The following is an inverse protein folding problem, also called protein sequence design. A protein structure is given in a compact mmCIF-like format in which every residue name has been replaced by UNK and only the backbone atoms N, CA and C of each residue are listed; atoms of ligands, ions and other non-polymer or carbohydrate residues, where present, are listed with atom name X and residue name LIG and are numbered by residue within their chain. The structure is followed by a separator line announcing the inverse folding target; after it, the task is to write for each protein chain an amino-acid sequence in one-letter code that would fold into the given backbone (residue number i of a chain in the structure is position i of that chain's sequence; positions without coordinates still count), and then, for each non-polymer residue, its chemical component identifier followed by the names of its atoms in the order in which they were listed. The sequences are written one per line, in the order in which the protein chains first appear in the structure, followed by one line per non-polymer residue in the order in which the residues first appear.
data_IF_068434891305
#
_entry.id   IF_068434891305
#
_cell.length_a   1.000
_cell.length_b   1.000
_cell.length_c   1.000
_cell.angle_alpha   90.00
_cell.angle_beta   90.00
_cell.angle_gamma   90.00
#
_symmetry.space_group_name_H-M   'P 1'
#
loop_
_entity.id
_entity.type
_entity.pdbx_description
1 polymer ?
#
# COMPACT_ATOMS: atom_id res chain seq x y z
N UNK A 1 -17.71 28.72 -20.49
CA UNK A 1 -18.39 28.28 -19.97
C UNK A 1 -17.95 26.85 -18.72
N UNK A 2 -18.25 27.22 -17.39
CA UNK A 2 -17.68 26.99 -16.27
C UNK A 2 -18.90 25.44 -15.90
N UNK A 3 -18.29 24.85 -16.39
CA UNK A 3 -19.14 22.93 -16.06
C UNK A 3 -18.50 23.07 -14.21
N UNK A 4 -19.58 23.07 -13.66
CA UNK A 4 -19.72 22.75 -11.98
C UNK A 4 -19.21 21.48 -11.91
N UNK A 5 -18.24 21.18 -11.14
CA UNK A 5 -18.01 19.67 -10.93
C UNK A 5 -18.61 19.27 -9.63
N UNK A 6 -19.66 19.22 -9.65
CA UNK A 6 -20.76 18.50 -8.13
C UNK A 6 -19.96 18.10 -7.60
N UNK A 7 -19.07 17.84 -6.40
CA UNK A 7 -19.16 17.03 -5.22
C UNK A 7 -20.24 16.20 -5.35
N UNK A 8 -19.65 14.45 -5.54
CA UNK A 8 -20.72 13.67 -5.16
C UNK A 8 -20.10 12.40 -4.92
N UNK A 9 -19.46 12.45 -3.84
CA UNK A 9 -18.90 10.91 -3.09
C UNK A 9 -18.57 10.92 -1.90
N UNK A 10 -19.50 10.49 -1.13
CA UNK A 10 -19.92 10.53 0.28
C UNK A 10 -21.60 9.27 0.10
N UNK A 11 -21.18 8.22 -0.62
CA UNK A 11 -22.03 6.57 0.12
C UNK A 11 -22.73 5.97 -1.04
N UNK A 12 -21.31 5.42 -0.83
CA UNK A 12 -21.95 3.63 -1.85
C UNK A 12 -20.68 2.75 -0.94
N UNK A 13 -21.33 2.45 0.42
CA UNK A 13 -20.71 1.18 1.21
C UNK A 13 -21.95 0.29 1.57
N UNK A 14 -22.99 0.68 1.33
CA UNK A 14 -24.37 -0.04 1.88
C UNK A 14 -25.07 -1.04 0.64
N UNK A 15 -24.44 -1.03 -0.39
CA UNK A 15 -25.09 -2.48 -1.36
C UNK A 15 -24.42 -3.73 -1.34
N UNK A 16 -25.24 -4.83 -0.96
CA UNK A 16 -24.91 -6.04 -1.21
C UNK A 16 -24.10 -6.50 -2.11
N UNK A 17 -23.01 -6.39 -2.52
CA UNK A 17 -22.01 -6.91 -3.86
C UNK A 17 -21.92 -8.22 -3.15
N UNK A 18 -22.38 -9.20 -3.38
CA UNK A 18 -22.26 -10.87 -3.25
C UNK A 18 -21.10 -11.45 -4.21
N UNK A 19 -21.09 -10.68 -5.51
CA UNK A 19 -20.37 -11.80 -6.39
C UNK A 19 -19.58 -10.36 -7.41
N UNK A 20 -18.43 -10.14 -7.56
CA UNK A 20 -17.43 -9.46 -8.31
C UNK A 20 -17.21 -9.85 -9.94
N UNK A 21 -17.72 -9.95 -10.71
CA UNK A 21 -17.15 -10.92 -12.11
C UNK A 21 -16.17 -9.69 -12.61
N UNK A 22 -15.02 -10.04 -12.64
CA UNK A 22 -13.48 -8.99 -13.93
C UNK A 22 -13.72 -9.96 -14.65
N UNK A 23 -14.66 -9.60 -15.96
CA UNK A 23 -14.44 -9.87 -17.66
C UNK A 23 -13.32 -9.74 -17.88
N UNK A 24 -12.51 -10.16 -18.63
CA UNK A 24 -11.08 -10.43 -18.60
C UNK A 24 -11.47 -10.26 -20.90
N UNK A 25 -10.61 -9.76 -21.03
CA UNK A 25 -9.91 -9.80 -22.55
C UNK A 25 -9.67 -10.93 -23.05
N UNK A 26 -9.85 -11.90 -22.75
CA UNK A 26 -9.34 -13.63 -23.00
C UNK A 26 -10.67 -14.23 -22.40
N UNK A 27 -11.71 -13.92 -22.39
CA UNK A 27 -12.78 -14.36 -21.51
C UNK A 27 -12.62 -15.44 -20.29
N UNK A 28 -11.41 -15.21 -19.95
CA UNK A 28 -10.85 -16.06 -18.30
C UNK A 28 -12.07 -14.82 -17.38
N UNK A 29 -12.82 -15.63 -16.68
CA UNK A 29 -13.59 -14.48 -15.40
C UNK A 29 -12.87 -14.57 -14.36
N UNK A 30 -12.17 -13.64 -13.64
CA UNK A 30 -12.16 -13.68 -12.09
C UNK A 30 -13.01 -13.55 -11.30
N UNK A 31 -13.54 -14.43 -10.85
CA UNK A 31 -14.65 -14.64 -9.73
C UNK A 31 -13.92 -13.65 -8.48
N UNK A 32 -14.37 -12.89 -8.10
CA UNK A 32 -14.65 -12.44 -6.39
C UNK A 32 -15.72 -12.23 -5.54
N UNK A 33 -15.26 -13.49 -4.48
CA UNK A 33 -16.42 -13.77 -3.73
C UNK A 33 -16.77 -12.76 -2.38
N UNK A 34 -17.83 -12.52 -1.60
CA UNK A 34 -18.09 -12.65 -0.50
C UNK A 34 -16.76 -12.58 0.37
N UNK A 35 -16.19 -13.54 0.69
CA UNK A 35 -15.23 -13.71 1.31
C UNK A 35 -14.35 -13.31 1.12
N UNK A 36 -13.42 -12.52 0.10
CA UNK A 36 -12.88 -11.69 -0.56
C UNK A 36 -12.65 -10.43 0.12
N UNK A 37 -14.06 -10.08 -0.12
CA UNK A 37 -14.51 -8.74 -0.40
C UNK A 37 -14.55 -8.54 1.48
N UNK A 38 -14.92 -9.42 2.12
CA UNK A 38 -14.96 -9.25 3.48
C UNK A 38 -13.29 -9.18 4.32
N UNK A 39 -12.58 -10.02 3.89
CA UNK A 39 -11.41 -9.68 3.65
C UNK A 39 -10.63 -8.67 3.42
N UNK A 40 -10.93 -8.23 2.60
CA UNK A 40 -10.70 -7.28 1.64
C UNK A 40 -10.89 -5.56 3.06
N UNK A 41 -12.04 -5.81 3.16
CA UNK A 41 -12.64 -4.74 4.47
C UNK A 41 -11.93 -4.59 5.73
N UNK A 42 -11.41 -5.87 6.38
CA UNK A 42 -10.30 -6.30 7.31
C UNK A 42 -9.12 -6.07 7.12
N UNK A 43 -8.31 -6.40 5.89
CA UNK A 43 -7.12 -5.72 5.36
C UNK A 43 -7.20 -4.10 5.36
N UNK A 44 -8.27 -3.46 4.68
CA UNK A 44 -8.02 -2.00 4.95
C UNK A 44 -8.22 -1.62 6.27
N UNK A 45 -9.20 -1.63 6.90
CA UNK A 45 -9.38 -1.29 8.22
C UNK A 45 -7.79 -1.65 9.17
N UNK A 46 -6.92 -2.50 9.15
CA UNK A 46 -6.05 -2.64 9.64
C UNK A 46 -4.91 -2.46 9.33
N UNK A 47 -4.75 -1.97 7.78
CA UNK A 47 -3.54 -1.38 7.05
C UNK A 47 -3.63 0.34 6.74
N UNK A 48 -5.07 0.69 6.74
CA UNK A 48 -5.20 2.12 6.53
C UNK A 48 -5.06 2.54 8.16
N UNK A 49 -4.33 3.69 8.19
CA UNK A 49 -4.66 4.94 9.19
C UNK A 49 -6.10 5.41 9.57
N UNK A 50 -6.30 5.14 10.50
CA UNK A 50 -8.01 5.77 11.34
C UNK A 50 -7.65 7.43 11.26
N UNK A 51 -6.30 8.29 11.42
CA UNK A 51 -6.28 9.13 11.98
C UNK A 51 -4.21 9.50 11.27
N UNK A 52 -4.37 10.35 10.92
CA UNK A 52 -2.92 10.48 10.22
C UNK A 52 -2.02 11.86 11.26
N UNK A 53 -1.00 11.60 11.61
CA UNK A 53 -0.04 12.43 12.32
C UNK A 53 1.33 11.75 11.83
N UNK A 54 2.01 13.10 12.03
CA UNK A 54 3.77 12.86 11.45
C UNK A 54 4.29 11.78 12.19
N UNK A 55 3.93 11.58 13.13
CA UNK A 55 4.67 10.09 13.84
C UNK A 55 4.12 8.84 13.54
N UNK A 56 2.79 8.36 13.37
CA UNK A 56 1.98 7.23 12.71
C UNK A 56 3.00 7.20 11.30
N UNK A 57 2.56 8.22 10.16
CA UNK A 57 2.82 8.72 8.98
C UNK A 57 4.48 7.96 8.90
N UNK A 58 5.08 8.78 9.50
CA UNK A 58 6.97 8.34 9.49
C UNK A 58 6.58 6.26 9.85
N UNK A 59 6.02 5.88 11.27
CA UNK A 59 6.06 4.45 11.32
C UNK A 59 5.23 3.70 10.19
N UNK A 60 4.49 4.70 9.22
CA UNK A 60 4.31 3.55 8.26
C UNK A 60 5.04 3.88 6.77
N UNK A 61 5.65 5.07 6.68
CA UNK A 61 6.82 4.80 5.79
C UNK A 61 7.85 3.52 6.08
N UNK A 62 8.41 3.65 7.64
CA UNK A 62 9.12 2.67 7.88
C UNK A 62 8.71 1.47 7.76
N UNK A 63 7.23 0.62 7.87
CA UNK A 63 6.33 -0.19 7.41
C UNK A 63 6.67 -0.79 5.78
N UNK A 64 6.57 0.10 5.13
CA UNK A 64 6.34 0.21 3.75
C UNK A 64 7.91 -0.48 3.37
N UNK A 65 8.86 -0.02 3.52
CA UNK A 65 10.84 -0.30 3.77
C UNK A 65 10.68 -1.78 4.03
N UNK A 66 9.65 -1.86 5.46
CA UNK A 66 10.30 -3.28 5.71
C UNK A 66 9.73 -4.28 5.14
N UNK A 67 8.37 -3.82 4.69
CA UNK A 67 7.69 -5.37 3.76
C UNK A 67 8.00 -5.69 2.63
N UNK A 68 9.16 -4.88 2.24
CA UNK A 68 9.66 -5.25 0.63
C UNK A 68 10.33 -6.90 1.12
N UNK A 69 9.74 -7.49 0.02
CA UNK A 69 10.13 -8.92 0.04
C UNK A 69 9.99 -9.82 1.49
N UNK A 70 9.38 -9.28 1.83
CA UNK A 70 8.64 -10.13 3.54
C UNK A 70 7.51 -10.09 3.74
N UNK A 71 7.01 -11.39 4.62
CA UNK A 71 6.06 -11.62 5.10
C UNK A 71 5.12 -10.51 5.87
N UNK A 72 4.02 -10.42 6.39
CA UNK A 72 3.12 -9.59 7.01
C UNK A 72 3.65 -9.79 8.29
N UNK A 73 3.47 -11.05 8.95
CA UNK A 73 4.00 -11.68 10.20
C UNK A 73 5.24 -10.79 10.68
N UNK A 74 6.27 -11.38 10.43
CA UNK A 74 7.96 -10.70 10.51
C UNK A 74 7.62 -9.01 10.29
N UNK A 75 6.71 -8.25 9.53
CA UNK A 75 7.08 -7.30 9.37
C UNK A 75 6.50 -6.40 10.64
N UNK A 76 5.01 -7.09 10.93
CA UNK A 76 4.18 -6.59 12.28
C UNK A 76 5.19 -7.11 13.47
N UNK A 77 5.70 -7.98 13.24
CA UNK A 77 6.51 -8.60 14.97
C UNK A 77 7.43 -7.48 15.05
N UNK A 78 8.21 -6.99 13.97
CA UNK A 78 9.63 -6.48 13.83
C UNK A 78 9.11 -4.34 14.59
N UNK A 79 8.08 -4.00 13.75
CA UNK A 79 7.52 -2.60 13.88
C UNK A 79 6.82 -3.13 15.73
N UNK A 80 6.80 -3.95 16.20
CA UNK A 80 6.34 -3.75 17.55
C UNK A 80 7.39 -3.86 18.75
N UNK A 81 8.77 -4.60 17.96
CA UNK A 81 10.07 -4.42 18.63
C UNK A 81 10.47 -3.01 18.51
N UNK A 82 10.65 -2.46 17.19
CA UNK A 82 11.17 -0.89 16.77
C UNK A 82 10.23 0.29 18.10
N UNK A 83 8.88 -0.54 17.92
CA UNK A 83 7.64 0.71 18.59
C UNK A 83 8.13 0.60 20.38
N UNK A 84 8.61 -0.91 20.30
CA UNK A 84 8.86 -0.74 22.24
C UNK A 84 10.37 -0.50 22.20
N UNK A 85 11.08 -0.14 21.68
CA UNK A 85 12.52 0.37 21.31
C UNK A 85 12.68 2.03 21.13
N UNK A 86 11.56 2.40 21.07
CA UNK A 86 11.60 3.99 20.46
C UNK A 86 11.88 4.22 19.33
N UNK A 87 12.22 3.82 18.59
CA UNK A 87 12.73 3.84 16.75
C UNK A 87 11.82 4.07 16.14
N UNK A 88 10.61 4.43 16.02
CA UNK A 88 9.76 4.73 15.31
C UNK A 88 9.14 6.20 15.18
N UNK A 89 10.11 7.04 15.36
CA UNK A 89 10.70 8.42 15.20
C UNK A 89 11.89 8.82 14.77
N UNK A 90 11.76 9.83 13.85
CA UNK A 90 12.95 10.02 12.82
C UNK A 90 14.12 9.98 13.59
N UNK A 91 14.29 11.15 14.46
CA UNK A 91 15.50 11.48 15.45
C UNK A 91 16.08 10.05 16.16
N UNK A 92 14.66 9.51 16.77
CA UNK A 92 15.21 8.35 17.40
C UNK A 92 15.75 7.05 16.24
N UNK A 93 15.26 6.51 15.07
CA UNK A 93 15.73 6.05 14.32
C UNK A 93 17.18 6.44 14.19
N UNK A 94 17.96 7.72 13.96
CA UNK A 94 18.73 8.32 13.67
C UNK A 94 20.22 7.92 15.10
N UNK A 95 19.51 8.51 16.20
CA UNK A 95 20.24 8.31 17.62
C UNK A 95 20.54 7.14 18.00
N UNK A 96 19.38 6.15 17.65
CA UNK A 96 19.26 4.33 18.21
C UNK A 96 19.95 3.51 17.07
N UNK A 97 20.90 4.00 15.78
CA UNK A 97 21.02 3.31 14.73
C UNK A 97 22.03 1.73 15.05
N UNK A 98 22.45 1.90 16.13
CA UNK A 98 23.10 0.37 16.79
C UNK A 98 22.24 -0.49 16.61
N UNK A 99 21.10 0.26 17.00
CA UNK A 99 19.80 -1.06 18.01
C UNK A 99 19.14 -1.25 16.67
N UNK A 100 18.59 -0.34 15.95
CA UNK A 100 18.26 -0.39 14.54
C UNK A 100 18.83 -1.67 13.40
N UNK A 101 19.98 -1.71 13.76
CA UNK A 101 21.11 -2.50 13.18
C UNK A 101 20.90 -3.88 13.43
N UNK A 102 20.52 -4.09 15.37
CA UNK A 102 20.55 -5.03 15.63
C UNK A 102 18.93 -6.03 15.27
N UNK A 103 17.98 -5.08 15.19
CA UNK A 103 16.74 -5.38 15.46
C UNK A 103 16.22 -5.99 13.88
N UNK A 104 16.80 -4.94 13.27
CA UNK A 104 16.43 -5.36 11.34
C UNK A 104 17.77 -6.12 10.93
N UNK A 105 18.67 -7.39 11.87
CA UNK A 105 19.38 -8.37 11.15
C UNK A 105 18.82 -9.27 10.55
N UNK A 106 17.53 -9.96 11.38
CA UNK A 106 16.75 -11.04 11.57
C UNK A 106 15.92 -10.89 10.11
N UNK A 107 15.75 -10.04 9.30
CA UNK A 107 14.87 -9.75 7.96
C UNK A 107 15.88 -9.73 6.54
N UNK A 108 14.86 -10.09 5.76
CA UNK A 108 15.50 -10.43 4.41
C UNK A 108 15.98 -8.73 3.98
N UNK A 109 17.40 -9.01 3.80
CA UNK A 109 18.50 -7.69 2.99
C UNK A 109 18.33 -6.85 3.89
N UNK A 110 18.87 -7.49 5.07
CA UNK A 110 19.03 -6.31 6.76
C UNK A 110 19.92 -4.95 6.09
N UNK A 111 20.94 -5.02 6.12
CA UNK A 111 21.56 -3.98 5.39
C UNK A 111 20.93 -2.76 4.84
N UNK A 112 20.35 -3.31 3.68
CA UNK A 112 19.49 -2.42 2.48
C UNK A 112 18.69 -1.82 3.36
N UNK A 113 17.82 -2.45 4.05
CA UNK A 113 16.38 -1.94 4.98
C UNK A 113 17.26 -0.79 6.46
N UNK A 114 18.34 -1.35 6.74
CA UNK A 114 18.53 -0.61 7.20
C UNK A 114 18.93 0.94 6.75
N UNK A 115 20.34 0.91 5.79
CA UNK A 115 20.53 2.66 4.99
C UNK A 115 19.04 2.46 4.88
N UNK A 116 17.88 2.08 4.01
CA UNK A 116 16.65 2.77 3.64
C UNK A 116 16.28 3.06 4.97
N UNK A 117 15.86 2.66 5.80
CA UNK A 117 15.15 4.01 7.24
C UNK A 117 16.18 4.66 7.62
N UNK A 118 17.82 4.73 7.53
CA UNK A 118 18.57 5.77 8.34
C UNK A 118 18.39 6.63 6.94
N UNK A 119 18.35 6.37 5.94
CA UNK A 119 18.21 7.43 4.33
C UNK A 119 16.24 8.12 4.67
N UNK A 120 15.42 6.86 4.88
CA UNK A 120 14.21 7.90 5.46
C UNK A 120 14.01 8.36 6.23
N UNK A 121 15.00 8.53 7.58
CA UNK A 121 14.64 9.42 8.72
C UNK A 121 15.33 10.75 8.40
N UNK A 122 16.69 10.57 7.94
CA UNK A 122 17.17 12.19 7.42
C UNK A 122 16.98 12.59 6.62
N UNK A 123 16.08 11.96 5.15
CA UNK A 123 14.85 12.46 4.42
C UNK A 123 13.98 13.36 5.17
N UNK A 124 13.00 12.30 6.17
CA UNK A 124 11.74 12.92 6.67
C UNK A 124 12.42 14.37 7.37
N UNK A 125 13.41 14.45 8.27
CA UNK A 125 13.54 15.34 9.40
C UNK A 125 14.31 16.71 8.23
N UNK A 126 15.06 16.56 7.08
CA UNK A 126 15.70 17.62 6.26
C UNK A 126 14.56 18.07 5.15
N UNK A 127 13.55 17.70 5.07
CA UNK A 127 12.35 17.98 3.88
C UNK A 127 11.14 18.48 4.32
N UNK A 128 10.38 19.13 3.37
CA UNK A 128 9.51 19.82 3.72
C UNK A 128 8.14 18.80 3.55
N UNK A 129 8.55 17.54 3.04
CA UNK A 129 7.52 16.53 2.41
C UNK A 129 6.69 16.26 3.83
N UNK A 130 7.02 16.13 5.14
CA UNK A 130 5.95 15.38 5.85
C UNK A 130 5.21 16.39 6.39
N UNK A 131 5.31 17.65 6.43
CA UNK A 131 4.45 18.78 6.05
C UNK A 131 3.63 19.07 4.78
N UNK A 132 4.02 18.74 3.50
CA UNK A 132 3.33 18.80 2.24
C UNK A 132 2.53 17.45 2.27
N UNK A 133 2.46 16.81 3.43
CA UNK A 133 2.04 15.41 3.03
C UNK A 133 1.20 15.41 4.07
N UNK A 134 0.78 15.74 5.57
CA UNK A 134 -0.38 16.20 6.46
C UNK A 134 -1.27 17.33 5.76
N UNK A 135 -0.85 18.52 5.26
CA UNK A 135 -1.13 19.87 4.79
C UNK A 135 -2.30 18.42 3.68
N UNK A 136 -1.83 17.61 2.63
CA UNK A 136 -2.66 17.38 1.78
C UNK A 136 -3.67 16.54 2.16
N UNK A 137 -3.27 15.60 3.52
CA UNK A 137 -4.21 15.02 4.09
C UNK A 137 -5.39 15.71 4.74
N UNK A 138 -5.13 16.61 5.26
CA UNK A 138 -6.15 17.96 5.74
C UNK A 138 -7.11 18.35 4.64
N UNK A 139 -6.70 18.47 3.24
CA UNK A 139 -7.07 19.00 2.10
C UNK A 139 -7.77 18.28 1.51
N UNK A 140 -8.25 17.14 1.47
CA UNK A 140 -8.96 16.05 1.23
C UNK A 140 -8.07 15.63 0.14
N UNK A 141 -6.61 14.89 -0.10
CA UNK A 141 -6.04 13.73 -0.17
C UNK A 141 -5.94 13.90 -1.65
N UNK A 142 -5.97 15.53 -2.20
CA UNK A 142 -5.99 15.83 -3.95
C UNK A 142 -4.86 15.56 -4.82
N UNK A 143 -3.58 15.52 -4.06
CA UNK A 143 -2.14 15.51 -4.78
C UNK A 143 -1.73 14.20 -4.65
N UNK A 144 -2.14 13.26 -4.81
CA UNK A 144 -1.70 11.61 -3.93
C UNK A 144 -0.96 10.82 -5.55
N UNK A 145 -0.91 11.67 -6.50
CA UNK A 145 -0.11 11.06 -7.76
C UNK A 145 1.49 12.15 -7.84
N UNK A 146 1.47 13.29 -7.46
CA UNK A 146 2.59 13.90 -7.18
C UNK A 146 3.25 14.29 -6.03
N UNK A 147 2.42 13.65 -5.08
CA UNK A 147 3.58 13.44 -3.65
C UNK A 147 4.28 12.14 -3.46
N UNK A 148 3.47 11.19 -3.79
CA UNK A 148 3.76 9.86 -4.31
C UNK A 148 5.03 9.94 -5.64
N UNK A 149 4.83 10.62 -6.43
CA UNK A 149 6.16 11.04 -7.22
C UNK A 149 7.73 11.47 -6.26
N UNK A 150 7.43 12.32 -6.00
CA UNK A 150 8.05 13.10 -5.60
C UNK A 150 8.63 12.44 -4.06
N UNK A 151 8.04 11.10 -3.70
CA UNK A 151 8.72 9.93 -2.96
C UNK A 151 9.73 9.94 -3.34
N UNK A 152 9.09 8.66 -4.00
CA UNK A 152 9.66 7.80 -5.13
C UNK A 152 11.00 7.90 -6.06
N UNK A 153 10.85 9.49 -6.16
CA UNK A 153 12.41 9.63 -6.95
C UNK A 153 13.56 9.98 -5.78
N UNK A 154 13.45 10.21 -4.76
CA UNK A 154 14.33 10.31 -3.77
C UNK A 154 15.41 9.42 -3.12
N UNK A 155 15.00 7.98 -3.85
CA UNK A 155 15.70 7.02 -3.21
C UNK A 155 16.31 6.86 -1.89
N UNK A 156 14.48 7.08 -1.37
CA UNK A 156 15.00 6.65 0.92
C UNK A 156 14.26 5.59 0.84
N UNK A 157 14.71 4.12 -0.05
CA UNK A 157 14.32 2.94 -0.21
C UNK A 157 12.57 2.70 -0.23
N UNK A 158 12.63 3.81 -0.68
CA UNK A 158 10.64 3.63 -1.19
C UNK A 158 10.74 4.04 -2.64
N UNK A 159 10.67 2.99 -3.42
CA UNK A 159 10.49 3.06 -4.95
C UNK A 159 8.83 3.06 -5.28
N UNK A 160 8.04 3.37 -6.46
CA UNK A 160 7.11 3.46 -7.05
C UNK A 160 5.96 2.70 -6.09
N UNK A 161 6.46 1.07 -5.93
CA UNK A 161 5.33 0.38 -4.73
C UNK A 161 5.26 0.93 -3.44
N UNK A 162 6.61 0.98 -3.37
CA UNK A 162 6.76 1.07 -1.60
C UNK A 162 5.96 2.62 -1.31
N UNK A 163 5.92 3.82 -1.88
CA UNK A 163 5.16 5.02 -2.19
C UNK A 163 4.07 4.35 -2.42
N UNK A 164 3.87 4.19 -3.23
CA UNK A 164 2.68 4.17 -3.42
C UNK A 164 1.68 3.09 -2.48
N UNK A 165 2.08 1.99 -1.87
CA UNK A 165 1.55 1.87 -0.66
C UNK A 165 1.68 2.85 0.69
N UNK A 166 2.63 2.83 0.61
CA UNK A 166 3.07 4.44 1.88
C UNK A 166 1.27 5.65 1.90
N UNK A 167 1.29 5.68 0.65
CA UNK A 167 -0.01 6.59 0.56
C UNK A 167 -0.94 5.84 0.68
N UNK A 168 -1.32 4.70 0.07
CA UNK A 168 -2.79 4.16 0.62
C UNK A 168 -3.00 3.94 2.37
N UNK A 169 -1.59 3.53 2.74
CA UNK A 169 -1.73 3.78 4.78
C UNK A 169 -2.05 4.83 4.78
N UNK A 170 -1.55 6.06 4.14
CA UNK A 170 -2.35 7.65 4.72
C UNK A 170 -3.68 7.14 4.34
N UNK A 171 -4.73 6.66 3.65
CA UNK A 171 -5.54 6.82 2.95
C UNK A 171 -5.80 7.52 1.81
N UNK A 172 -5.01 7.49 1.21
CA UNK A 172 -5.11 7.87 -0.25
C UNK A 172 -5.71 6.85 -1.72
N UNK A 173 -7.23 7.05 -2.03
CA UNK A 173 -8.06 6.12 -2.52
C UNK A 173 -7.56 5.57 -4.30
N UNK A 174 -7.11 6.73 -4.67
CA UNK A 174 -7.26 6.54 -6.18
C UNK A 174 -5.54 5.97 -7.12
N UNK A 175 -4.92 5.49 -5.97
CA UNK A 175 -3.28 5.21 -5.93
C UNK A 175 -3.54 3.24 -5.76
N UNK A 176 -2.90 2.71 -6.44
CA UNK A 176 -2.53 1.10 -6.69
C UNK A 176 -1.07 0.45 -6.42
N UNK A 177 -0.99 0.16 -5.27
CA UNK A 177 0.49 -0.52 -4.92
C UNK A 177 0.38 -1.63 -5.61
N UNK A 178 1.04 -1.81 -7.29
CA UNK A 178 1.61 -2.81 -8.38
C UNK A 178 2.63 -3.86 -7.79
N UNK A 179 2.17 -4.75 -7.29
CA UNK A 179 2.72 -6.05 -6.33
C UNK A 179 2.46 -7.25 -7.41
N UNK A 180 3.29 -8.09 -6.05
CA UNK A 180 3.32 -9.55 -7.41
C UNK A 180 1.54 -9.70 -7.27
N UNK A 181 0.37 -9.56 -6.55
CA UNK A 181 -0.33 -10.18 -6.51
C UNK A 181 -1.26 -9.43 -7.55
N UNK A 182 -1.25 -7.86 -7.98
CA UNK A 182 -1.98 -7.19 -9.01
C UNK A 182 -1.30 -8.00 -10.18
N UNK A 183 0.02 -8.65 -10.52
CA UNK A 183 0.53 -8.97 -11.84
C UNK A 183 -0.17 -10.11 -11.84
N UNK A 184 -0.70 -11.26 -11.09
CA UNK A 184 -0.87 -12.18 -11.01
C UNK A 184 -2.55 -12.29 -11.77
N UNK A 185 -3.00 -10.88 -10.70
CA UNK A 185 -4.51 -11.21 -10.79
C UNK A 185 -4.49 -10.74 -13.17
N UNK A 186 -3.60 -9.71 -13.14
CA UNK A 186 -3.36 -9.32 -14.80
C UNK A 186 -3.53 -10.22 -15.48
N UNK A 187 -2.02 -10.89 -14.99
CA UNK A 187 -2.16 -12.69 -16.14
C UNK A 187 -3.41 -13.10 -16.06
N UNK A 188 -4.10 -13.53 -15.11
CA UNK A 188 -4.56 -15.05 -15.12
C UNK A 188 -6.45 -14.00 -15.58
N UNK A 189 -6.65 -12.81 -15.52
CA UNK A 189 -7.34 -11.84 -16.22
C UNK A 189 -7.12 -11.66 -17.85
N UNK A 190 -5.66 -12.54 -18.29
CA UNK A 190 -5.54 -12.43 -19.99
C UNK A 190 -5.09 -11.26 -20.16
N UNK A 191 -4.72 -10.21 -19.70
CA UNK A 191 -3.62 -9.04 -19.97
C UNK A 191 -2.21 -8.84 -20.59
N UNK A 192 -1.70 -10.34 -20.59
CA UNK A 192 -0.48 -10.73 -21.45
C UNK A 192 0.36 -10.48 -20.03
N UNK A 193 0.41 -9.98 -19.30
CA UNK A 193 1.30 -9.46 -18.51
C UNK A 193 2.48 -11.18 -17.82
N UNK A 194 4.16 -10.40 -17.59
CA UNK A 194 4.69 -11.39 -17.10
C UNK A 194 4.79 -11.50 -15.95
N UNK A 195 4.46 -12.07 -14.98
CA UNK A 195 4.65 -12.03 -13.91
C UNK A 195 5.82 -12.77 -13.34
N UNK A 196 7.20 -11.25 -13.08
CA UNK A 196 8.64 -11.62 -12.79
C UNK A 196 8.76 -12.72 -11.45
N UNK A 197 9.92 -13.59 -12.02
CA UNK A 197 10.87 -13.77 -10.68
C UNK A 197 11.31 -13.27 -9.76
N UNK A 198 10.75 -12.60 -8.83
CA UNK A 198 11.57 -11.42 -7.79
C UNK A 198 12.75 -12.62 -7.35
N UNK A 199 13.53 -13.81 -7.50
CA UNK A 199 14.85 -14.16 -6.84
C UNK A 199 15.85 -13.56 -8.06
N UNK A 200 15.44 -13.86 -9.09
CA UNK A 200 16.37 -13.41 -10.22
C UNK A 200 16.32 -12.32 -11.23
N UNK A 201 15.11 -11.59 -11.45
CA UNK A 201 14.58 -10.35 -11.96
C UNK A 201 14.57 -9.30 -10.97
N UNK A 202 14.81 -8.06 -11.52
CA UNK A 202 14.99 -7.13 -10.84
C UNK A 202 13.25 -6.14 -11.15
N UNK A 203 12.74 -5.35 -10.03
CA UNK A 203 11.41 -4.86 -10.16
C UNK A 203 10.87 -4.80 -11.88
N UNK A 204 9.86 -3.88 -11.18
CA UNK A 204 9.25 -3.21 -12.79
C UNK A 204 9.66 -1.89 -12.57
N UNK A 205 10.01 -1.46 -14.46
CA UNK A 205 10.57 0.05 -14.50
C UNK A 205 9.28 0.67 -14.00
N UNK A 206 9.39 2.32 -13.91
CA UNK A 206 8.75 3.27 -13.38
C UNK A 206 7.86 3.24 -14.37
N UNK A 207 8.17 3.25 -16.01
CA UNK A 207 7.08 3.25 -17.39
C UNK A 207 6.09 2.31 -16.88
N UNK A 208 6.52 0.59 -16.72
CA UNK A 208 5.34 -0.09 -16.54
C UNK A 208 4.75 -0.34 -15.54
N UNK A 209 5.43 0.35 -14.39
CA UNK A 209 4.63 0.20 -13.29
C UNK A 209 3.47 1.09 -13.82
N UNK A 210 3.56 2.56 -13.86
CA UNK A 210 2.67 3.33 -14.11
C UNK A 210 1.34 2.69 -15.49
N UNK A 211 1.65 2.36 -16.41
CA UNK A 211 0.67 1.63 -17.25
C UNK A 211 0.01 0.44 -16.29
N UNK A 212 0.97 -0.39 -15.81
CA UNK A 212 -0.27 -1.43 -15.00
C UNK A 212 -0.91 -0.65 -13.97
N UNK A 213 -0.70 0.37 -13.18
CA UNK A 213 -1.15 1.13 -12.11
C UNK A 213 -2.40 1.90 -12.65
N UNK A 214 -2.36 2.74 -14.03
CA UNK A 214 -3.66 2.85 -14.95
C UNK A 214 -4.47 1.78 -15.58
N UNK A 215 -4.11 0.66 -15.80
CA UNK A 215 -4.69 -0.25 -16.38
C UNK A 215 -5.41 -1.11 -14.98
N UNK A 216 -5.07 -1.01 -13.82
CA UNK A 216 -5.96 -1.30 -12.54
C UNK A 216 -6.67 -0.69 -12.29
N UNK A 217 -6.21 0.65 -12.28
CA UNK A 217 -7.21 1.88 -11.96
C UNK A 217 -8.35 1.87 -12.56
N UNK A 218 -8.35 1.75 -14.11
CA UNK A 218 -9.50 1.92 -14.60
C UNK A 218 -10.73 0.23 -14.36
N UNK A 219 -9.60 -0.95 -14.70
CA UNK A 219 -10.67 -1.95 -14.31
C UNK A 219 -11.58 -1.54 -12.51
N UNK A 220 -10.75 -1.36 -11.83
CA UNK A 220 -11.31 -0.80 -10.33
C UNK A 220 -12.52 0.15 -10.97
N UNK A 221 -12.72 1.49 -11.48
CA UNK A 221 -13.24 2.32 -11.32
C UNK A 221 -14.52 1.91 -12.08
N UNK A 222 -14.43 0.75 -13.14
CA UNK A 222 -15.31 0.30 -14.07
C UNK A 222 -16.47 -0.64 -12.96
N UNK A 223 -15.68 -1.23 -12.07
CA UNK A 223 -16.29 -2.17 -11.02
C UNK A 223 -16.91 -1.04 -9.92
N UNK A 224 -17.04 0.01 -10.16
CA UNK A 224 -17.29 0.56 -9.05
C UNK A 224 -16.49 1.20 -7.41
N UNK A 225 -15.45 0.36 -7.79
CA UNK A 225 -14.40 0.71 -6.55
C UNK A 225 -13.19 1.58 -6.49
N UNK A 226 -13.17 2.01 -5.51
CA UNK A 226 -11.79 3.22 -5.70
C UNK A 226 -10.89 1.79 -5.66
N UNK A 227 -9.33 2.90 -6.73
CA UNK A 227 -8.49 1.68 -7.13
C UNK A 227 -7.71 0.98 -5.60
N UNK A 228 -7.11 1.93 -4.50
CA UNK A 228 -6.62 1.19 -3.23
C UNK A 228 -7.75 0.28 -2.36
N UNK A 229 -9.14 0.07 -2.74
CA UNK A 229 -9.63 -0.76 -1.86
C UNK A 229 -10.05 -1.84 -2.85
N UNK A 230 -9.46 -1.83 -4.11
CA UNK A 230 -9.44 -2.74 -5.10
C UNK A 230 -7.92 -3.61 -4.64
N UNK A 231 -6.94 -3.18 -4.47
CA UNK A 231 -5.62 -3.82 -4.28
C UNK A 231 -6.25 -5.12 -2.91
N UNK A 232 -7.05 -3.84 -2.53
CA UNK A 232 -7.25 -5.03 -0.73
C UNK A 232 -7.97 -6.12 -1.19
N UNK A 233 -8.95 -5.85 -2.27
CA UNK A 233 -9.20 -7.23 -2.55
C UNK A 233 -8.74 -8.60 -3.55
N UNK A 234 -7.87 -7.65 -4.58
CA UNK A 234 -6.85 -8.54 -4.99
C UNK A 234 -5.65 -9.61 -3.73
N UNK A 235 -5.34 -8.65 -2.76
CA UNK A 235 -4.32 -8.77 -1.87
C UNK A 235 -5.37 -9.93 -0.97
N UNK A 236 -6.79 -10.16 -0.87
CA UNK A 236 -7.25 -10.71 -0.08
C UNK A 236 -7.11 -12.18 -0.88
N UNK A 237 -7.56 -12.42 -2.10
CA UNK A 237 -8.01 -13.23 -2.95
C UNK A 237 -6.64 -14.12 -3.75
N UNK A 238 -5.59 -13.48 -3.64
CA UNK A 238 -3.62 -13.89 -4.00
C UNK A 238 -3.09 -14.02 -3.04
N UNK A 239 -3.15 -13.87 -2.10
CA UNK A 239 -2.08 -14.41 -0.74
C UNK A 239 -2.59 -15.59 0.41
N UNK A 240 -2.03 -15.98 0.85
CA UNK A 240 -2.51 -16.73 1.59
C UNK A 240 -2.63 -16.02 3.38
N UNK A 241 -2.91 -14.79 3.39
CA UNK A 241 -3.52 -13.94 4.42
C UNK A 241 -4.35 -14.89 5.19
N UNK A 242 -4.62 -15.29 6.40
CA UNK A 242 -5.21 -15.65 7.13
C UNK A 242 -5.59 -14.54 8.25
N UNK A 243 -6.71 -13.82 8.28
CA UNK A 243 -7.58 -13.72 9.59
C UNK A 243 -6.93 -14.25 10.78
N UNK A 244 -6.43 -13.76 11.89
CA UNK A 244 -6.98 -14.61 13.48
C UNK A 244 -8.20 -15.15 13.62
N UNK A 245 -8.49 -16.70 13.82
CA UNK A 245 -9.52 -16.69 14.23
C UNK A 245 -10.37 -16.28 14.96
N UNK A 246 -11.68 -15.90 14.34
CA UNK A 246 -12.51 -15.24 15.28
C UNK A 246 -13.37 -13.47 14.97
N UNK A 247 -12.20 -13.19 13.78
CA UNK A 247 -12.87 -11.55 13.12
C UNK A 247 -13.79 -11.57 12.29
N UNK A 248 -14.28 -12.83 12.17
CA UNK A 248 -15.76 -12.69 11.00
C UNK A 248 -16.80 -12.25 12.35
N UNK A 249 -16.73 -11.50 13.07
CA UNK A 249 -18.49 -10.77 12.79
C UNK A 249 -18.29 -9.69 12.25
N UNK A 250 -19.01 -10.18 11.36
CA UNK A 250 -19.80 -9.11 10.50
C UNK A 250 -20.88 -8.59 11.00
N UNK A 251 -20.01 -7.07 11.27
CA UNK A 251 -20.74 -6.18 11.83
C UNK A 251 -21.61 -5.91 10.71
N UNK A 252 -22.72 -6.46 10.77
CA UNK A 252 -24.74 -5.85 10.23
C UNK A 252 -24.61 -5.10 10.72
N UNK A 253 -24.32 -3.63 10.21
CA UNK A 253 -25.19 -2.39 10.32
C UNK A 253 -25.95 -1.99 8.77
#
# INVERSE_FOLDING_TARGET
MRRRVTNKYLGVLNNHITTVLVDSMAGKTVIITEADIGKAKYLRRKEVLDTVTESNAFAAGIYCILSVAENNSKVNTLMARLEGAGLLMPEAALHGNEKLGELVSYIRFPNKKHNSIIGFSEWWNNSVMPQQLLDDVHDGRSKEFELRRLISEQRIGLGYKGASFFMVKLGYENIVPVDIWMLRFLKDSGYGVIVPDYRTLGGLTGKRYLQYERLISDIAVDKGMTPSFFQFIIWAKYSNYKPQSGLYDYDTD
#
